data_IF_013353592017
#
_entry.id   IF_013353592017
#
_cell.length_a   1.000
_cell.length_b   1.000
_cell.length_c   1.000
_cell.angle_alpha   90.00
_cell.angle_beta   90.00
_cell.angle_gamma   90.00
#
_symmetry.space_group_name_H-M   'P 1'
#
loop_
_entity.id
_entity.type
_entity.pdbx_description
1 polymer ?
#
# COMPACT_ATOMS: atom_id res chain seq x y z
N UNK A 1 -29.92 0.76 26.04
CA UNK A 1 -29.51 0.36 24.61
C UNK A 1 -28.35 1.84 24.26
N UNK A 2 -29.18 2.95 24.45
CA UNK A 2 -28.48 4.01 24.27
C UNK A 2 -27.15 4.56 24.99
N UNK A 3 -27.22 4.08 26.37
CA UNK A 3 -25.98 4.10 26.97
C UNK A 3 -24.73 3.75 26.70
N UNK A 4 -25.15 2.20 26.18
CA UNK A 4 -24.09 1.45 25.91
C UNK A 4 -23.28 1.76 24.59
N UNK A 5 -24.58 2.16 23.62
CA UNK A 5 -23.60 2.95 22.22
C UNK A 5 -22.80 3.95 22.80
N UNK A 6 -23.54 5.03 23.47
CA UNK A 6 -22.47 6.51 23.42
C UNK A 6 -21.05 5.71 24.32
N UNK A 7 -21.05 4.84 25.86
CA UNK A 7 -19.83 4.43 25.71
C UNK A 7 -18.83 3.86 24.78
N UNK A 8 -19.56 3.02 23.92
CA UNK A 8 -18.86 2.21 23.19
C UNK A 8 -18.14 3.63 22.16
N UNK A 9 -18.88 4.49 21.69
CA UNK A 9 -18.85 5.28 20.29
C UNK A 9 -17.32 6.55 21.24
N UNK A 10 -17.67 6.91 22.57
CA UNK A 10 -16.41 7.35 23.08
C UNK A 10 -15.08 6.58 23.24
N UNK A 11 -15.07 5.11 23.20
CA UNK A 11 -13.90 4.28 23.33
C UNK A 11 -13.59 4.05 21.59
N UNK A 12 -14.27 4.44 20.94
CA UNK A 12 -13.66 3.46 19.29
C UNK A 12 -13.52 5.34 18.41
N UNK A 13 -14.41 6.16 19.29
CA UNK A 13 -13.71 7.60 18.86
C UNK A 13 -12.26 8.03 19.01
N UNK A 14 -11.84 7.38 20.89
CA UNK A 14 -10.47 7.44 21.10
C UNK A 14 -9.57 6.62 20.98
N UNK A 15 -9.99 5.16 20.61
CA UNK A 15 -9.04 4.18 20.82
C UNK A 15 -8.47 4.64 18.81
N UNK A 16 -9.64 4.39 17.86
CA UNK A 16 -9.50 4.53 16.23
C UNK A 16 -9.20 6.01 15.42
N UNK A 17 -8.88 6.84 17.11
CA UNK A 17 -8.73 8.20 16.57
C UNK A 17 -6.96 8.82 16.39
N UNK A 18 -6.77 9.89 17.01
CA UNK A 18 -5.20 10.12 16.98
C UNK A 18 -4.37 9.48 17.91
N UNK A 19 -5.36 8.19 18.77
CA UNK A 19 -3.86 7.10 19.37
C UNK A 19 -3.51 6.20 18.40
N UNK A 20 -4.21 5.62 17.79
CA UNK A 20 -4.24 4.70 16.69
C UNK A 20 -3.12 5.19 15.60
N UNK A 21 -3.08 6.34 15.04
CA UNK A 21 -2.53 6.65 14.39
C UNK A 21 -0.82 7.72 14.46
N UNK A 22 -1.08 7.37 16.10
CA UNK A 22 0.36 8.21 16.49
C UNK A 22 1.15 6.92 16.52
N UNK A 23 0.48 5.68 16.94
CA UNK A 23 0.94 4.29 17.37
C UNK A 23 1.43 3.76 16.11
N UNK A 24 0.65 4.04 14.85
CA UNK A 24 0.55 3.50 14.01
C UNK A 24 2.03 4.10 13.12
N UNK A 25 2.09 5.42 13.13
CA UNK A 25 3.23 6.22 12.67
C UNK A 25 4.25 6.60 13.37
N UNK A 26 4.72 5.97 14.72
CA UNK A 26 5.63 6.23 15.60
C UNK A 26 6.07 4.92 15.13
N UNK A 27 5.25 3.62 15.13
CA UNK A 27 6.03 2.16 15.08
C UNK A 27 6.88 2.21 13.48
N UNK A 28 5.81 2.78 12.61
CA UNK A 28 6.41 3.21 11.08
C UNK A 28 7.85 3.68 10.90
N UNK A 29 7.92 5.07 11.80
CA UNK A 29 9.15 5.89 12.34
C UNK A 29 10.48 5.45 12.13
N UNK A 30 10.02 4.09 13.67
CA UNK A 30 11.03 3.43 14.15
C UNK A 30 11.55 2.30 13.90
N UNK A 31 10.58 1.67 12.98
CA UNK A 31 10.90 0.83 12.49
C UNK A 31 12.36 1.38 10.90
N UNK A 32 11.27 2.41 10.29
CA UNK A 32 12.41 2.95 9.23
C UNK A 32 13.64 3.28 9.54
N UNK A 33 13.55 4.20 10.61
CA UNK A 33 15.00 4.71 11.11
C UNK A 33 15.90 3.45 11.68
N UNK A 34 15.30 2.21 12.13
CA UNK A 34 16.23 1.22 12.38
C UNK A 34 16.50 0.00 11.41
N UNK A 35 15.99 0.41 10.08
CA UNK A 35 16.13 -0.46 9.09
C UNK A 35 17.27 0.80 8.25
N UNK A 36 17.36 1.75 8.67
CA UNK A 36 18.33 2.97 8.07
C UNK A 36 17.58 3.31 6.85
N UNK A 37 16.08 3.43 6.98
CA UNK A 37 15.58 4.00 5.66
C UNK A 37 15.61 2.88 4.26
N UNK A 38 16.23 1.64 4.78
CA UNK A 38 16.21 0.63 3.55
C UNK A 38 14.55 0.62 2.69
N UNK A 39 14.03 0.79 3.52
CA UNK A 39 12.55 0.60 2.25
C UNK A 39 12.53 1.34 1.10
N UNK A 40 12.83 2.66 1.75
CA UNK A 40 13.42 3.48 0.29
C UNK A 40 14.56 3.51 -0.52
N UNK A 41 15.96 3.83 0.12
CA UNK A 41 17.03 3.01 -0.99
C UNK A 41 17.01 2.11 -1.22
N UNK A 42 15.88 0.83 -1.29
CA UNK A 42 16.05 -0.38 -2.07
C UNK A 42 15.12 -0.47 -3.05
N UNK A 43 14.06 1.09 -3.37
CA UNK A 43 12.85 1.23 -4.03
C UNK A 43 13.71 1.44 -5.70
N UNK A 44 14.43 1.77 -5.63
CA UNK A 44 15.23 2.31 -7.20
C UNK A 44 15.96 1.13 -7.39
N UNK A 45 16.22 0.07 -6.75
CA UNK A 45 16.80 -1.29 -7.19
C UNK A 45 15.82 -2.30 -7.80
N UNK A 46 14.48 -2.38 -6.53
CA UNK A 46 13.27 -2.87 -7.18
C UNK A 46 12.78 -2.61 -8.37
N UNK A 47 12.70 -1.36 -8.79
CA UNK A 47 12.39 -1.17 -10.91
C UNK A 47 13.37 -1.17 -11.41
N UNK A 48 14.77 -1.36 -10.98
CA UNK A 48 15.74 -2.06 -11.67
C UNK A 48 15.82 -3.57 -12.04
N UNK A 49 15.66 -4.50 -10.96
CA UNK A 49 14.70 -5.97 -11.23
C UNK A 49 13.63 -6.30 -11.78
N UNK A 50 12.47 -5.15 -11.52
CA UNK A 50 11.12 -5.04 -12.49
C UNK A 50 11.59 -4.97 -14.30
N UNK A 51 12.69 -4.61 -14.26
CA UNK A 51 13.03 -3.71 -15.69
C UNK A 51 13.60 -5.09 -16.56
N UNK A 52 14.64 -5.60 -15.60
CA UNK A 52 15.47 -6.63 -16.24
C UNK A 52 14.58 -8.25 -16.06
N UNK A 53 13.21 -8.19 -15.30
CA UNK A 53 12.05 -9.49 -15.66
C UNK A 53 11.68 -9.57 -16.65
N UNK A 54 11.44 -8.40 -17.34
CA UNK A 54 11.17 -8.19 -19.18
C UNK A 54 11.73 -9.44 -19.35
N UNK A 55 12.97 -9.89 -19.40
CA UNK A 55 13.78 -10.60 -20.24
C UNK A 55 13.29 -12.03 -19.22
N UNK A 56 12.70 -13.26 -20.47
CA UNK A 56 12.52 -14.24 -20.23
C UNK A 56 13.29 -14.75 -19.70
N UNK A 57 13.95 -15.38 -18.28
CA UNK A 57 14.87 -16.73 -18.26
C UNK A 57 14.18 -17.48 -17.79
N UNK A 58 14.22 -18.38 -18.65
CA UNK A 58 13.93 -19.73 -18.99
C UNK A 58 13.66 -21.01 -17.92
N UNK A 59 14.17 -20.41 -16.50
CA UNK A 59 13.43 -21.08 -15.67
C UNK A 59 12.24 -20.81 -14.71
N UNK A 60 11.27 -22.01 -15.44
CA UNK A 60 10.14 -22.22 -15.50
C UNK A 60 9.99 -22.03 -13.70
N UNK A 61 8.62 -21.13 -12.77
CA UNK A 61 7.88 -21.36 -11.70
C UNK A 61 7.61 -20.27 -11.47
N UNK A 62 8.19 -18.94 -11.30
CA UNK A 62 8.15 -17.86 -10.83
C UNK A 62 7.10 -16.53 -12.06
N UNK A 63 5.86 -16.35 -11.36
CA UNK A 63 5.05 -15.23 -12.04
C UNK A 63 6.16 -13.90 -11.84
N UNK A 64 6.22 -13.28 -13.30
CA UNK A 64 6.94 -12.42 -13.79
C UNK A 64 7.26 -11.55 -12.52
N UNK A 65 7.75 -10.71 -11.67
CA UNK A 65 7.28 -9.79 -10.94
C UNK A 65 6.65 -8.29 -11.69
N UNK A 66 6.83 -8.60 -12.70
CA UNK A 66 6.00 -7.32 -13.60
C UNK A 66 4.52 -7.80 -13.94
N UNK A 67 3.99 -8.84 -13.82
CA UNK A 67 2.56 -9.56 -13.74
C UNK A 67 2.36 -9.27 -12.22
N UNK A 68 3.11 -9.28 -11.54
CA UNK A 68 2.65 -8.76 -10.11
C UNK A 68 1.98 -7.01 -9.95
N UNK A 69 2.84 -7.08 -11.04
CA UNK A 69 2.33 -4.98 -10.66
C UNK A 69 1.24 -4.42 -11.54
N UNK A 70 0.52 -5.47 -12.47
CA UNK A 70 -0.54 -5.71 -12.97
C UNK A 70 -1.94 -4.18 -12.49
N UNK A 71 -1.92 -4.88 -11.01
CA UNK A 71 -2.62 -3.53 -9.93
C UNK A 71 -2.71 -2.07 -10.41
N UNK A 72 -1.30 -1.51 -10.78
CA UNK A 72 -0.78 -0.68 -10.63
C UNK A 72 -1.36 0.36 -11.73
N UNK A 73 -0.88 -0.50 -13.17
CA UNK A 73 -1.79 0.06 -14.03
C UNK A 73 -3.27 -0.28 -14.36
N UNK A 74 -3.65 -0.74 -13.88
CA UNK A 74 -5.34 -1.37 -13.93
C UNK A 74 -6.19 -0.42 -12.91
N UNK A 75 -5.94 0.09 -11.80
CA UNK A 75 -5.77 1.20 -11.26
C UNK A 75 -5.88 2.82 -11.93
N UNK A 76 -4.48 2.98 -12.56
CA UNK A 76 -4.60 3.96 -13.16
C UNK A 76 -5.58 4.04 -14.65
N UNK A 77 -5.43 2.68 -15.36
CA UNK A 77 -6.91 2.71 -16.83
C UNK A 77 -8.01 3.30 -15.95
N UNK A 78 -8.62 2.74 -14.72
CA UNK A 78 -9.67 2.86 -14.23
C UNK A 78 -9.75 4.56 -14.05
N UNK A 79 -8.74 5.13 -12.85
CA UNK A 79 -8.81 6.79 -13.18
C UNK A 79 -9.06 7.00 -13.94
N UNK A 80 -8.91 7.25 -15.24
CA UNK A 80 -8.67 8.12 -16.39
C UNK A 80 -9.24 7.37 -17.04
N UNK A 81 -10.25 6.25 -17.09
CA UNK A 81 -11.57 6.36 -18.13
C UNK A 81 -12.76 6.21 -17.31
N UNK A 82 -12.50 6.53 -16.00
CA UNK A 82 -13.57 6.75 -14.94
C UNK A 82 -15.07 8.07 -15.42
N UNK A 83 -14.15 9.00 -16.24
CA UNK A 83 -14.83 10.26 -16.66
C UNK A 83 -15.36 9.81 -17.85
N UNK A 84 -14.92 8.85 -18.91
CA UNK A 84 -15.70 8.68 -19.80
C UNK A 84 -17.05 7.72 -19.29
N UNK A 85 -16.25 6.40 -19.09
CA UNK A 85 -17.57 5.81 -18.54
C UNK A 85 -19.12 6.40 -17.69
N UNK A 86 -18.52 8.13 -17.06
CA UNK A 86 -19.51 8.05 -16.37
C UNK A 86 -20.51 9.77 -16.99
N UNK A 87 -19.79 9.72 -18.68
CA UNK A 87 -20.18 10.65 -19.34
C UNK A 87 -21.53 10.02 -20.60
N UNK A 88 -21.34 8.37 -20.72
CA UNK A 88 -22.21 8.17 -21.12
C UNK A 88 -23.87 7.75 -20.45
#
# INVERSE_FOLDING_TARGET
>A
MEQIQSFISLINSYAWGVPMLVLILGTGLFLSVGLKFMSIARIPFGFRLLWKGRIPVEDAGEISPFNALMAVPNLIALIVLSPIVFKI
#
